data_IF_755290839465
#
_entry.id   IF_755290839465
#
_cell.length_a   1.000
_cell.length_b   1.000
_cell.length_c   1.000
_cell.angle_alpha   90.00
_cell.angle_beta   90.00
_cell.angle_gamma   90.00
#
_symmetry.space_group_name_H-M   'P 1'
#
loop_
_entity.id
_entity.type
_entity.pdbx_description
1 polymer ?
#
# COMPACT_ATOMS: atom_id res chain seq x y z
N UNK A 1 5.20 -19.61 34.00
CA UNK A 1 3.36 -20.05 33.60
C UNK A 1 3.14 -19.08 31.96
N UNK A 2 2.38 -20.45 31.54
CA UNK A 2 1.89 -19.69 30.39
C UNK A 2 0.31 -19.21 30.57
N UNK A 3 0.70 -17.78 29.95
CA UNK A 3 -0.26 -16.71 30.51
C UNK A 3 -1.51 -17.60 29.84
N UNK A 4 -3.01 -17.86 31.20
CA UNK A 4 -3.75 -18.66 30.62
C UNK A 4 -4.72 -17.88 29.38
N UNK A 5 -4.80 -16.42 29.75
CA UNK A 5 -5.51 -15.80 28.60
C UNK A 5 -4.82 -16.26 27.22
N UNK A 6 -3.54 -16.53 26.85
CA UNK A 6 -3.29 -16.62 25.65
C UNK A 6 -3.67 -17.75 25.20
N UNK A 7 -3.39 -18.50 26.20
CA UNK A 7 -3.77 -20.32 26.01
C UNK A 7 -5.23 -20.36 25.53
N UNK A 8 -6.56 -19.41 26.53
CA UNK A 8 -7.61 -19.33 26.07
C UNK A 8 -8.11 -18.66 24.69
N UNK A 9 -7.44 -17.84 24.08
CA UNK A 9 -7.76 -17.09 23.00
C UNK A 9 -6.88 -16.99 22.18
N UNK A 10 -5.71 -18.09 21.84
CA UNK A 10 -4.17 -17.93 21.13
C UNK A 10 -5.00 -18.04 19.24
N UNK A 11 -6.36 -19.31 19.39
CA UNK A 11 -6.45 -18.93 18.02
C UNK A 11 -7.52 -18.03 17.19
N UNK A 12 -8.07 -17.44 17.83
CA UNK A 12 -8.57 -16.24 17.98
C UNK A 12 -8.06 -14.64 17.16
N UNK A 13 -6.63 -14.66 18.41
CA UNK A 13 -5.38 -14.01 18.24
C UNK A 13 -5.08 -14.18 17.10
N UNK A 14 -4.60 -15.19 16.54
CA UNK A 14 -4.07 -15.60 15.20
C UNK A 14 -4.86 -15.41 14.11
N UNK A 15 -6.00 -15.56 14.27
CA UNK A 15 -7.59 -15.39 13.55
C UNK A 15 -7.11 -13.95 12.71
N UNK A 16 -7.85 -13.73 14.20
CA UNK A 16 -7.25 -11.49 13.77
C UNK A 16 -6.64 -11.14 13.18
N UNK A 17 -5.04 -11.69 13.72
CA UNK A 17 -3.60 -10.91 13.25
C UNK A 17 -3.71 -11.40 11.34
N UNK A 18 -4.30 -12.17 11.22
CA UNK A 18 -4.12 -12.74 9.93
C UNK A 18 -5.07 -12.60 9.09
N UNK A 19 -6.22 -11.86 9.62
CA UNK A 19 -7.56 -10.68 8.91
C UNK A 19 -7.09 -9.29 9.04
N UNK A 20 -6.16 -8.73 9.96
CA UNK A 20 -5.74 -7.58 9.84
C UNK A 20 -4.70 -7.55 8.77
N UNK A 21 -3.62 -8.50 9.07
CA UNK A 21 -2.41 -7.80 7.97
C UNK A 21 -3.14 -8.38 6.45
N UNK A 22 -4.62 -9.52 5.99
CA UNK A 22 -4.99 -9.04 4.92
C UNK A 22 -4.95 -7.52 4.57
N UNK A 23 -6.07 -7.12 5.57
CA UNK A 23 -6.81 -5.67 5.65
C UNK A 23 -5.78 -4.63 5.21
N UNK A 24 -4.56 -5.12 5.59
CA UNK A 24 -3.35 -3.64 5.15
C UNK A 24 -2.89 -4.04 4.15
N UNK A 25 -2.67 -5.19 3.29
CA UNK A 25 -2.11 -5.43 1.71
C UNK A 25 -3.33 -4.92 0.57
N UNK A 26 -4.32 -5.38 1.22
CA UNK A 26 -5.49 -5.32 0.13
C UNK A 26 -5.71 -3.09 0.17
N UNK A 27 -5.57 -2.78 0.96
CA UNK A 27 -5.95 -1.27 1.15
C UNK A 27 -5.53 -0.54 -0.38
N UNK A 28 -4.20 -0.78 -0.34
CA UNK A 28 -3.70 -0.41 -1.90
C UNK A 28 -3.91 -0.80 -2.77
N UNK A 29 -4.53 -1.93 -2.98
CA UNK A 29 -4.65 -3.03 -4.47
C UNK A 29 -6.39 -1.86 -4.56
N UNK A 30 -7.28 -2.06 -2.98
CA UNK A 30 -8.83 -1.18 -3.17
C UNK A 30 -8.40 0.23 -3.79
N UNK A 31 -7.33 0.83 -3.34
CA UNK A 31 -7.41 2.47 -4.18
C UNK A 31 -7.05 2.31 -4.89
N UNK A 32 -6.04 1.50 -5.83
CA UNK A 32 -5.73 1.43 -7.40
C UNK A 32 -6.68 1.04 -7.96
N UNK A 33 -7.48 0.16 -7.56
CA UNK A 33 -8.45 -0.59 -8.47
C UNK A 33 -8.80 0.23 -9.79
N UNK A 34 -9.02 1.59 -9.49
CA UNK A 34 -9.73 2.31 -10.88
C UNK A 34 -9.35 3.23 -11.34
N UNK A 35 -7.82 2.95 -10.97
CA UNK A 35 -6.72 3.82 -10.80
C UNK A 35 -5.73 3.42 -12.33
N UNK A 36 -5.13 4.25 -13.25
CA UNK A 36 -4.49 4.16 -14.31
C UNK A 36 -2.92 4.79 -14.07
N UNK A 37 -2.02 4.63 -14.95
CA UNK A 37 -0.62 5.61 -15.14
C UNK A 37 -1.32 6.73 -15.41
N UNK A 38 -1.25 8.18 -15.19
CA UNK A 38 -1.23 9.31 -15.29
C UNK A 38 -0.34 9.60 -16.95
N UNK A 39 0.74 8.76 -17.18
CA UNK A 39 1.45 9.18 -18.46
C UNK A 39 0.71 7.70 -19.74
N UNK A 40 1.10 6.51 -19.54
CA UNK A 40 0.43 5.80 -20.54
C UNK A 40 -0.83 5.27 -20.40
N UNK A 41 -1.44 5.30 -19.44
CA UNK A 41 -2.48 4.61 -19.19
C UNK A 41 -2.88 3.24 -19.14
N UNK A 42 -1.58 2.82 -18.29
CA UNK A 42 -1.77 1.22 -18.41
C UNK A 42 -2.40 1.00 -17.29
N UNK A 43 -3.27 0.16 -16.76
CA UNK A 43 -4.66 0.12 -15.54
C UNK A 43 -4.41 -1.17 -14.58
N UNK A 44 -3.00 -2.20 -14.85
CA UNK A 44 -2.97 -3.30 -14.54
C UNK A 44 -2.59 -2.90 -12.79
N UNK A 45 -3.19 -3.39 -11.63
CA UNK A 45 -3.20 -2.88 -10.68
C UNK A 45 -1.80 -2.79 -9.92
N UNK A 46 -0.89 -4.17 -10.40
CA UNK A 46 0.50 -5.35 -9.85
C UNK A 46 1.34 -4.05 -10.43
N UNK A 47 1.14 -3.17 -11.59
CA UNK A 47 2.28 -2.34 -12.28
C UNK A 47 2.29 -1.45 -11.75
N UNK A 48 1.14 -0.87 -10.90
CA UNK A 48 0.91 0.54 -10.44
C UNK A 48 1.67 0.88 -9.38
N UNK A 49 2.32 2.35 -9.35
CA UNK A 49 3.21 2.64 -8.15
C UNK A 49 3.20 4.09 -7.97
N UNK A 50 3.04 4.04 -6.66
CA UNK A 50 2.65 5.51 -6.13
C UNK A 50 4.46 6.60 -6.45
N UNK A 51 4.49 7.35 -7.21
CA UNK A 51 5.90 7.99 -7.57
C UNK A 51 5.77 9.24 -6.47
N UNK A 52 6.60 9.82 -5.73
CA UNK A 52 7.82 9.28 -5.70
C UNK A 52 7.79 7.81 -4.15
N UNK A 53 6.82 8.00 -3.21
CA UNK A 53 6.54 7.70 -2.01
C UNK A 53 6.36 5.95 -2.20
N UNK A 54 6.55 5.15 -3.40
CA UNK A 54 5.79 3.88 -3.36
C UNK A 54 6.65 2.97 -2.04
N UNK A 55 7.69 3.11 -1.82
CA UNK A 55 8.42 2.40 -1.24
C UNK A 55 7.82 2.85 0.22
N UNK A 56 8.08 3.98 0.96
CA UNK A 56 7.56 4.67 1.66
C UNK A 56 5.97 4.24 2.26
N UNK A 57 4.85 4.65 1.34
CA UNK A 57 3.62 4.02 1.76
C UNK A 57 3.02 2.48 1.65
N UNK A 58 4.52 1.48 1.07
CA UNK A 58 4.26 0.13 1.49
C UNK A 58 5.15 -0.68 2.86
N UNK A 59 6.23 0.23 3.15
CA UNK A 59 6.45 0.02 4.28
C UNK A 59 5.66 0.47 5.68
N UNK A 60 5.07 1.65 5.35
CA UNK A 60 4.19 1.94 6.64
C UNK A 60 2.79 1.07 6.76
N UNK A 61 2.54 0.74 5.25
CA UNK A 61 1.24 -0.23 5.60
C UNK A 61 0.85 -1.56 5.84
N UNK A 62 2.18 -1.85 5.60
CA UNK A 62 2.75 -3.00 6.23
C UNK A 62 2.50 -3.06 7.76
N UNK A 63 2.82 -1.89 8.77
CA UNK A 63 3.31 -1.68 10.10
C UNK A 63 1.85 -1.25 10.65
N UNK A 64 1.38 -0.40 10.18
CA UNK A 64 0.48 0.71 10.96
C UNK A 64 -1.08 -0.16 10.94
N UNK A 65 -2.30 0.49 11.93
CA UNK A 65 -3.27 -0.60 12.30
C UNK A 65 -4.30 -0.05 11.24
N UNK A 66 -5.62 -0.47 10.89
CA UNK A 66 -6.37 -0.68 9.49
C UNK A 66 -7.21 0.62 10.25
N UNK A 67 -7.48 1.62 11.36
CA UNK A 67 -7.75 2.62 11.27
C UNK A 67 -7.36 3.77 10.36
N UNK A 68 -8.41 4.87 10.09
CA UNK A 68 -8.28 5.88 9.94
C UNK A 68 -6.67 6.81 10.34
N UNK A 69 -6.89 6.73 11.40
CA UNK A 69 -6.28 7.66 12.77
C UNK A 69 -4.51 6.99 12.18
N UNK A 70 -4.38 5.92 12.17
CA UNK A 70 -3.19 5.23 12.03
C UNK A 70 -2.93 5.58 10.34
N UNK A 71 -4.04 5.39 9.72
CA UNK A 71 -3.42 5.23 7.91
C UNK A 71 -3.45 6.90 7.34
N UNK A 72 -3.30 7.84 8.17
CA UNK A 72 -3.30 9.40 8.18
C UNK A 72 -1.93 9.46 7.26
N UNK A 73 -1.02 9.23 7.22
CA UNK A 73 0.24 9.20 6.58
C UNK A 73 0.35 8.63 5.54
N UNK A 74 -0.40 7.71 5.33
CA UNK A 74 -0.54 6.93 4.04
C UNK A 74 -1.54 7.62 3.22
N UNK A 75 -2.59 8.22 3.83
CA UNK A 75 -3.25 8.55 2.47
C UNK A 75 -2.77 10.50 1.80
N UNK A 76 -1.86 10.83 3.22
CA UNK A 76 -1.68 12.30 2.73
C UNK A 76 -0.22 11.98 1.66
N UNK A 77 0.54 10.82 1.98
CA UNK A 77 1.95 10.03 0.80
C UNK A 77 0.74 9.76 -0.53
N UNK A 78 0.22 8.99 -0.55
CA UNK A 78 -1.19 8.48 -1.36
C UNK A 78 -1.25 9.54 -2.16
N UNK A 79 -2.45 10.49 -1.50
CA UNK A 79 -2.29 12.19 -2.31
C UNK A 79 -1.29 13.22 -2.73
N UNK A 80 -0.08 13.02 -2.44
CA UNK A 80 0.80 13.98 -3.48
C UNK A 80 1.70 13.47 -4.33
N UNK A 81 1.05 11.65 -4.38
CA UNK A 81 1.71 11.11 -5.45
C UNK A 81 1.40 11.04 -6.67
N UNK A 82 1.99 11.21 -7.75
CA UNK A 82 1.56 10.71 -8.81
C UNK A 82 1.50 9.18 -9.35
N UNK A 83 0.37 9.01 -9.82
CA UNK A 83 0.51 7.02 -10.24
C UNK A 83 0.43 6.70 -11.48
N UNK A 84 1.86 6.04 -11.67
CA UNK A 84 2.78 5.85 -12.57
C UNK A 84 2.55 3.91 -13.00
N UNK A 85 2.99 3.79 -13.96
CA UNK A 85 3.45 2.05 -13.84
C UNK A 85 5.09 1.93 -13.72
N UNK A 86 5.29 0.70 -13.55
CA UNK A 86 6.31 0.42 -13.61
C UNK A 86 7.55 1.20 -14.59
N UNK A 87 6.90 1.00 -15.74
CA UNK A 87 7.91 1.95 -16.75
C UNK A 87 8.08 3.43 -16.77
N UNK A 88 6.74 4.28 -16.43
CA UNK A 88 6.84 5.45 -16.07
C UNK A 88 7.36 5.84 -14.84
N UNK A 89 7.33 4.99 -14.08
CA UNK A 89 7.72 5.20 -12.73
C UNK A 89 9.73 5.57 -12.84
N UNK A 90 10.44 4.43 -13.85
CA UNK A 90 11.43 4.27 -13.66
C UNK A 90 12.06 5.70 -14.16
N UNK A 91 11.25 6.23 -15.53
CA UNK A 91 11.41 7.14 -16.37
C UNK A 91 11.14 8.45 -15.90
N UNK A 92 10.54 8.77 -14.95
CA UNK A 92 10.38 9.62 -14.08
C UNK A 92 11.48 10.06 -13.12
N UNK A 93 11.82 8.95 -12.58
CA UNK A 93 13.12 8.61 -11.88
C UNK A 93 14.41 8.92 -12.45
N UNK A 94 14.90 8.72 -13.41
CA UNK A 94 15.62 9.05 -14.48
C UNK A 94 15.70 10.11 -15.16
N UNK A 95 14.38 11.64 -14.86
CA UNK A 95 14.26 12.67 -15.83
C UNK A 95 14.27 12.34 -17.11
N UNK A 96 14.04 10.96 -17.51
CA UNK A 96 13.09 10.83 -18.81
C UNK A 96 11.83 11.11 -19.05
N UNK A 97 11.18 11.07 -18.33
CA UNK A 97 9.80 10.81 -18.47
C UNK A 97 9.03 12.13 -19.64
N UNK A 98 9.62 13.22 -19.94
CA UNK A 98 9.21 14.33 -20.59
C UNK A 98 9.68 14.28 -22.31
N UNK A 99 10.42 13.78 -22.67
CA UNK A 99 10.48 12.96 -23.80
C UNK A 99 9.60 11.97 -24.84
N UNK A 100 8.88 11.55 -24.27
CA UNK A 100 8.08 10.36 -24.63
C UNK A 100 6.71 11.18 -25.01
#
# INVERSE_FOLDING_TARGET
MPNAHYEKYKDTIKKVARRNYRKRIVLLNEFLADKSCQHCGESETVCLKFHPHDAEIRKITKRVGISNESRKEIFHLVNISSILCSNCWIKADNDLIEFI
#
